data_IF_874669094458
#
_entry.id   IF_874669094458
#
_cell.length_a   1.000
_cell.length_b   1.000
_cell.length_c   1.000
_cell.angle_alpha   90.00
_cell.angle_beta   90.00
_cell.angle_gamma   90.00
#
_symmetry.space_group_name_H-M   'P 1'
#
loop_
_entity.id
_entity.type
_entity.pdbx_description
1 polymer ?
#
# COMPACT_ATOMS: atom_id res chain seq x y z
N UNK A 1 -5.89 -10.64 2.41
CA UNK A 1 -4.90 -9.18 3.05
C UNK A 1 -5.80 -9.00 4.57
N UNK A 2 -4.88 -9.04 5.46
CA UNK A 2 -5.44 -8.20 6.85
C UNK A 2 -5.15 -7.36 7.30
N UNK A 3 -5.98 -7.04 8.33
CA UNK A 3 -5.80 -5.95 9.32
C UNK A 3 -7.01 -5.50 9.93
N UNK A 4 -7.07 -4.78 11.32
CA UNK A 4 -7.65 -4.94 11.74
C UNK A 4 -8.94 -3.94 11.65
N UNK A 5 -8.81 -2.67 10.65
CA UNK A 5 -9.42 -2.02 10.02
C UNK A 5 -9.12 -2.40 8.32
N UNK A 6 -10.71 -2.84 8.26
CA UNK A 6 -11.18 -3.05 6.26
C UNK A 6 -12.16 -2.22 6.15
N UNK A 7 -12.04 -1.27 4.78
CA UNK A 7 -12.72 -0.33 4.03
C UNK A 7 -13.90 -1.62 3.75
N UNK A 8 -15.40 -0.82 4.05
CA UNK A 8 -16.94 -1.28 3.98
C UNK A 8 -17.16 -1.27 2.42
N UNK A 9 -16.51 -2.24 1.90
CA UNK A 9 -16.46 -2.02 0.52
C UNK A 9 -17.52 -1.71 -0.44
N UNK A 10 -19.01 -1.90 -0.29
CA UNK A 10 -20.20 -2.18 -0.48
C UNK A 10 -20.26 -0.79 -0.09
N UNK A 11 -20.08 0.12 0.79
CA UNK A 11 -20.41 2.35 0.97
C UNK A 11 -18.85 2.91 0.21
N UNK A 12 -17.95 2.43 -0.50
CA UNK A 12 -17.01 2.89 -0.79
C UNK A 12 -16.86 2.85 -2.47
N UNK A 13 -17.04 4.10 -2.46
CA UNK A 13 -16.89 4.58 -4.50
C UNK A 13 -15.87 3.57 -4.58
N UNK A 14 -15.99 3.00 -5.74
CA UNK A 14 -15.64 2.36 -7.07
C UNK A 14 -13.84 2.51 -6.79
N UNK A 15 -13.87 4.20 -7.31
CA UNK A 15 -12.51 4.66 -7.51
C UNK A 15 -11.94 4.48 -6.39
N UNK A 16 -12.24 4.36 -4.83
CA UNK A 16 -11.53 4.63 -3.43
C UNK A 16 -10.75 3.08 -3.44
N UNK A 17 -12.20 2.26 -3.56
CA UNK A 17 -11.83 0.84 -3.83
C UNK A 17 -10.45 0.40 -4.18
N UNK A 18 -10.81 0.74 -5.57
CA UNK A 18 -9.64 0.56 -6.66
C UNK A 18 -8.53 1.02 -6.28
N UNK A 19 -7.97 2.76 -5.53
CA UNK A 19 -7.39 3.37 -5.45
C UNK A 19 -6.61 2.78 -3.88
N UNK A 20 -7.19 2.16 -3.72
CA UNK A 20 -6.89 1.02 -1.53
C UNK A 20 -6.07 0.02 -2.32
N UNK A 21 -6.62 -0.36 -3.05
CA UNK A 21 -5.85 -2.06 -3.59
C UNK A 21 -4.22 -1.68 -4.48
N UNK A 22 -4.40 -0.66 -5.19
CA UNK A 22 -3.56 -0.27 -5.51
C UNK A 22 -2.53 0.16 -4.55
N UNK A 23 -2.65 1.05 -3.50
CA UNK A 23 -1.39 1.66 -2.25
C UNK A 23 -0.95 0.75 -1.61
N UNK A 24 -1.97 -0.81 -1.25
CA UNK A 24 -1.32 -1.63 -1.20
C UNK A 24 -0.39 -2.45 -1.60
N UNK A 25 -0.40 -2.38 -3.01
CA UNK A 25 0.35 -3.57 -3.97
C UNK A 25 1.54 -2.17 -4.03
N UNK A 26 1.47 -0.60 -4.26
CA UNK A 26 2.49 0.14 -3.89
C UNK A 26 3.33 0.25 -2.83
N UNK A 27 2.97 0.29 -1.51
CA UNK A 27 3.76 -0.21 -0.31
C UNK A 27 4.07 -1.87 -0.27
N UNK A 28 3.84 -2.29 -0.62
CA UNK A 28 3.88 -4.01 -0.73
C UNK A 28 5.83 -3.61 -2.08
N UNK A 29 5.27 -2.98 -2.88
CA UNK A 29 6.99 -2.96 -3.48
C UNK A 29 7.59 -2.03 -3.07
N UNK A 30 7.32 -1.34 -1.90
CA UNK A 30 7.98 -0.30 -1.33
C UNK A 30 9.05 -0.62 -0.09
N UNK A 31 8.38 -1.88 0.32
CA UNK A 31 8.55 -2.43 1.73
C UNK A 31 9.62 -3.53 1.23
N UNK A 32 9.60 -3.69 -0.10
CA UNK A 32 10.23 -5.38 -0.80
C UNK A 32 11.69 -4.72 -0.91
N UNK A 33 11.61 -3.10 -1.43
CA UNK A 33 12.77 -2.52 -1.85
C UNK A 33 13.64 -1.88 -1.27
N UNK A 34 13.06 -1.18 -0.17
CA UNK A 34 13.66 -0.44 1.32
C UNK A 34 13.86 -1.28 2.48
N UNK A 35 12.91 -2.05 2.64
CA UNK A 35 12.83 -2.37 3.70
C UNK A 35 13.61 -3.73 3.76
N UNK A 36 13.18 -4.91 3.76
CA UNK A 36 13.22 -6.36 3.34
C UNK A 36 12.56 -7.06 2.43
N UNK A 37 13.29 -8.22 2.06
CA UNK A 37 12.30 -9.20 1.25
C UNK A 37 11.16 -9.77 1.43
N UNK A 38 11.25 -9.99 2.83
CA UNK A 38 10.35 -10.75 3.20
C UNK A 38 9.28 -10.44 3.82
N UNK A 39 9.47 -9.19 4.75
CA UNK A 39 8.18 -8.31 4.69
C UNK A 39 7.06 -7.98 4.33
N UNK A 40 7.38 -8.06 2.94
CA UNK A 40 5.96 -7.48 1.98
C UNK A 40 4.89 -8.85 1.98
N UNK A 41 5.24 -9.71 3.05
CA UNK A 41 4.18 -10.87 2.97
C UNK A 41 3.02 -10.30 3.70
N UNK A 42 3.32 -9.61 5.33
CA UNK A 42 3.09 -9.37 6.16
C UNK A 42 2.26 -7.83 6.29
N UNK A 43 2.17 -7.07 4.86
CA UNK A 43 1.44 -5.74 5.53
C UNK A 43 0.15 -6.13 4.97
N UNK A 44 -0.32 -5.52 6.61
CA UNK A 44 -1.61 -4.78 6.95
C UNK A 44 -2.74 -4.22 6.34
N UNK A 45 -3.68 -3.76 6.16
CA UNK A 45 -4.69 -2.65 5.97
C UNK A 45 -4.45 -1.75 6.36
N UNK A 46 -4.17 -1.98 7.75
CA UNK A 46 -3.91 -0.75 8.70
C UNK A 46 -2.83 0.42 8.34
N UNK A 47 -1.54 -0.59 8.04
CA UNK A 47 -0.41 0.11 7.26
C UNK A 47 -0.90 1.20 6.15
N UNK A 48 -1.99 0.69 4.96
CA UNK A 48 -2.35 1.38 3.85
C UNK A 48 -3.05 2.19 4.48
N UNK A 49 -3.84 2.46 5.28
CA UNK A 49 -5.02 3.31 6.08
C UNK A 49 -3.90 4.37 6.28
N UNK A 50 -3.27 4.16 6.97
CA UNK A 50 -1.72 5.37 7.35
C UNK A 50 -1.10 5.99 6.73
N UNK A 51 -0.42 5.24 5.58
CA UNK A 51 0.11 5.76 3.91
C UNK A 51 -0.96 7.14 3.66
N UNK A 52 -2.44 6.52 3.03
CA UNK A 52 -3.70 7.06 2.91
C UNK A 52 -3.54 8.70 3.45
N UNK A 53 -3.69 8.67 4.78
CA UNK A 53 -3.71 9.58 5.83
C UNK A 53 -2.37 10.58 5.92
N UNK A 54 -1.45 9.73 5.67
CA UNK A 54 -0.14 10.57 5.51
C UNK A 54 0.06 11.28 4.18
N UNK A 55 -0.25 10.89 3.34
CA UNK A 55 -0.31 11.09 1.84
C UNK A 55 -0.85 12.59 2.11
N UNK A 56 -2.58 12.57 2.51
CA UNK A 56 -3.81 13.56 2.81
C UNK A 56 -2.97 14.82 3.47
N UNK A 57 -2.57 14.32 5.07
CA UNK A 57 -1.68 15.00 5.44
C UNK A 57 -0.68 16.18 4.87
N UNK A 58 0.20 15.27 3.83
CA UNK A 58 1.37 15.95 3.35
C UNK A 58 1.29 16.73 2.16
N UNK A 59 -0.15 16.47 1.38
CA UNK A 59 -0.52 17.11 0.00
C UNK A 59 0.31 16.07 -0.80
N UNK A 60 0.88 14.65 -0.53
CA UNK A 60 1.05 14.33 -1.58
C UNK A 60 0.10 13.64 -2.43
N UNK A 61 0.14 13.62 -4.05
CA UNK A 61 -0.97 12.65 -4.86
C UNK A 61 -0.81 11.88 -4.73
N UNK A 62 -1.27 10.54 -4.94
CA UNK A 62 -0.91 9.55 -4.97
C UNK A 62 -1.38 8.69 -7.10
N UNK A 63 -0.31 8.24 -7.74
CA UNK A 63 -0.56 7.89 -8.71
C UNK A 63 -0.35 6.10 -9.10
N UNK A 64 -1.44 5.71 -10.01
CA UNK A 64 -1.65 4.28 -9.48
C UNK A 64 -1.25 3.99 -11.10
N UNK A 65 -0.57 3.26 -11.64
CA UNK A 65 0.24 2.62 -12.73
C UNK A 65 -0.04 0.84 -12.68
N UNK A 66 0.02 0.63 -14.16
CA UNK A 66 -0.19 -0.73 -14.25
C UNK A 66 1.76 -1.56 -14.03
N UNK A 67 1.58 -2.45 -13.16
CA UNK A 67 3.03 -2.84 -12.88
C UNK A 67 2.59 -4.52 -12.99
N UNK A 68 3.89 -4.86 -13.16
CA UNK A 68 3.67 -6.41 -12.71
C UNK A 68 4.27 -6.35 -11.07
N UNK A 69 3.26 -7.75 -10.87
CA UNK A 69 3.31 -7.88 -9.09
C UNK A 69 4.39 -9.25 -9.06
N UNK A 70 5.37 -9.07 -8.25
CA UNK A 70 5.98 -9.92 -8.29
C UNK A 70 5.92 -11.58 -7.65
N UNK A 71 4.62 -11.40 -6.59
CA UNK A 71 3.82 -12.34 -6.14
C UNK A 71 3.36 -13.10 -7.46
N UNK A 72 2.46 -12.54 -8.07
CA UNK A 72 1.89 -12.78 -8.89
C UNK A 72 2.29 -12.39 -10.72
N UNK A 73 3.74 -12.97 -10.77
CA UNK A 73 4.22 -12.45 -12.22
C UNK A 73 3.20 -12.61 -13.53
N UNK A 74 2.16 -13.45 -13.67
CA UNK A 74 1.18 -13.58 -14.72
C UNK A 74 0.30 -12.73 -14.60
N UNK A 75 0.03 -11.42 -13.94
CA UNK A 75 -1.46 -10.50 -13.99
C UNK A 75 -0.18 -9.17 -13.69
N UNK A 76 -0.64 -8.26 -14.65
CA UNK A 76 -0.49 -6.99 -14.11
C UNK A 76 -1.44 -5.95 -13.25
N UNK A 77 -1.28 -5.67 -12.59
CA UNK A 77 -2.26 -4.67 -11.59
C UNK A 77 -1.83 -3.44 -11.20
N UNK A 78 -2.60 -2.30 -11.11
CA UNK A 78 -2.43 -1.27 -10.74
C UNK A 78 -1.84 -1.02 -8.97
N UNK A 79 -0.60 -0.42 -9.62
CA UNK A 79 0.11 -0.05 -8.16
C UNK A 79 0.27 1.29 -8.03
N UNK A 80 0.25 1.72 -7.07
CA UNK A 80 0.60 3.40 -6.32
C UNK A 80 2.03 3.60 -6.60
N UNK A 81 2.79 4.52 -7.68
CA UNK A 81 3.77 4.99 -7.50
C UNK A 81 4.47 4.99 -6.06
N UNK A 82 5.40 4.87 -5.84
CA UNK A 82 6.48 5.48 -4.50
C UNK A 82 6.45 6.76 -4.51
N UNK A 83 5.87 6.86 -3.24
CA UNK A 83 5.78 8.61 -2.74
C UNK A 83 6.57 8.37 -1.31
N UNK A 84 6.97 10.26 -0.49
CA UNK A 84 7.41 10.08 0.90
C UNK A 84 6.45 9.16 1.37
N UNK A 85 4.89 9.62 1.37
CA UNK A 85 4.37 8.88 3.01
C UNK A 85 4.70 7.35 2.64
N UNK A 86 4.73 6.60 1.25
CA UNK A 86 4.55 5.25 1.57
C UNK A 86 5.98 4.43 2.19
N UNK A 87 7.06 5.60 1.30
CA UNK A 87 8.08 5.09 2.07
C UNK A 87 8.40 5.14 3.46
N UNK A 88 7.99 6.02 4.29
CA UNK A 88 8.14 6.96 5.55
C UNK A 88 7.07 5.42 6.37
N UNK A 89 5.95 5.46 5.71
CA UNK A 89 4.89 4.48 6.41
C UNK A 89 5.56 2.65 6.42
N UNK A 90 6.57 2.47 5.12
CA UNK A 90 6.91 0.97 5.52
C UNK A 90 8.24 0.91 6.04
N UNK A 91 8.74 2.24 6.44
CA UNK A 91 10.09 1.91 7.71
C UNK A 91 8.81 1.80 9.01
N UNK A 92 8.23 3.12 9.17
CA UNK A 92 7.15 2.74 10.64
C UNK A 92 6.55 1.12 10.61
N UNK A 93 5.73 0.87 9.42
CA UNK A 93 5.34 -0.62 9.89
C UNK A 93 6.62 -2.07 9.98
N UNK A 94 7.96 -1.54 9.67
CA UNK A 94 8.97 -2.12 10.21
C UNK A 94 9.21 -2.13 12.12
N UNK A 95 9.28 -0.67 12.85
CA UNK A 95 9.62 -0.71 13.80
C UNK A 95 8.26 -0.95 14.47
N UNK A 96 6.65 -0.78 13.86
CA UNK A 96 5.52 -1.17 14.72
C UNK A 96 5.57 -3.00 14.86
N UNK A 97 6.23 -3.51 14.00
CA UNK A 97 5.98 -5.00 13.80
C UNK A 97 7.37 -5.71 14.55
N UNK A 98 7.51 -5.53 15.70
CA UNK A 98 8.34 -6.54 16.29
C UNK A 98 7.55 -7.64 17.28
#
# INVERSE_FOLDING_TARGET
MFGYIRPVQSELKVKDAELYKALYCGLCRVMKKEVSSVLPLSISYDYVLLAAVRAGLSGETFWAEHQICPYKPYRRKKMARPVKALSDTAITALILTK
#
